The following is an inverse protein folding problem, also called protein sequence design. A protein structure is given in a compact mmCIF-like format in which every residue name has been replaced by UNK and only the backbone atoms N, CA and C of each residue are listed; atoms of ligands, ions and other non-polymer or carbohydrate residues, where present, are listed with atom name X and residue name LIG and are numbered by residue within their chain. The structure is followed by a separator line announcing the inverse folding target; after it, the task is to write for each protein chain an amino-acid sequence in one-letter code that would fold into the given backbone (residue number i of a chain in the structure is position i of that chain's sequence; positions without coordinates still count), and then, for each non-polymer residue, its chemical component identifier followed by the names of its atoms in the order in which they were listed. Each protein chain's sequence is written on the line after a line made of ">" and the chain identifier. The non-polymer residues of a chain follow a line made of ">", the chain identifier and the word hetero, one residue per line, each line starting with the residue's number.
data_IF_101937181304
#
_entry.id   IF_101937181304
#
_cell.length_a   1.000
_cell.length_b   1.000
_cell.length_c   1.000
_cell.angle_alpha   90.00
_cell.angle_beta   90.00
_cell.angle_gamma   90.00
#
_symmetry.space_group_name_H-M   'P 1'
#
loop_
_entity.id
_entity.type
_entity.pdbx_description
1 polymer ?
#
# COMPACT_ATOMS: atom_id res chain seq x y z
N UNK A 1 31.03 71.71 -18.77
CA UNK A 1 31.21 71.04 -19.81
C UNK A 1 31.52 69.27 -19.92
N UNK A 2 30.21 68.93 -19.85
CA UNK A 2 29.63 66.91 -20.34
C UNK A 2 28.81 67.22 -19.00
N UNK A 3 27.21 66.10 -19.33
CA UNK A 3 26.55 65.33 -19.27
C UNK A 3 26.91 64.46 -18.18
N UNK A 4 26.28 64.20 -17.13
CA UNK A 4 26.05 62.76 -16.24
C UNK A 4 24.54 62.49 -16.88
N UNK A 5 24.67 61.51 -17.48
CA UNK A 5 23.12 60.59 -17.96
C UNK A 5 22.79 59.78 -16.62
N UNK A 6 21.31 60.31 -15.65
CA UNK A 6 21.08 59.19 -14.83
C UNK A 6 20.50 58.01 -15.57
N UNK A 7 20.95 56.80 -15.11
CA UNK A 7 20.64 55.54 -15.59
C UNK A 7 19.48 55.52 -14.44
N UNK A 8 18.34 54.98 -15.05
CA UNK A 8 16.91 54.62 -13.99
C UNK A 8 17.05 53.13 -13.80
N UNK A 9 17.17 52.85 -12.31
CA UNK A 9 17.00 51.14 -11.39
C UNK A 9 15.68 51.12 -11.66
N UNK A 10 15.37 49.63 -12.71
CA UNK A 10 14.18 49.37 -12.27
C UNK A 10 14.58 48.17 -11.46
N UNK A 11 13.56 48.12 -10.12
CA UNK A 11 13.37 47.44 -9.29
C UNK A 11 12.15 46.57 -10.06
N UNK A 12 13.32 45.05 -10.12
CA UNK A 12 12.26 43.47 -10.58
C UNK A 12 12.07 43.17 -9.07
N UNK A 13 10.74 43.82 -9.27
CA UNK A 13 9.88 43.48 -7.86
C UNK A 13 9.54 41.66 -7.87
N UNK A 14 10.48 39.98 -7.17
CA UNK A 14 10.61 39.34 -7.60
C UNK A 14 9.64 39.09 -6.22
N UNK A 15 8.01 38.47 -7.13
CA UNK A 15 6.74 37.72 -6.08
C UNK A 15 7.20 36.51 -5.97
N UNK A 16 7.28 35.69 -4.69
CA UNK A 16 7.45 34.63 -4.57
C UNK A 16 5.81 34.31 -4.44
N UNK A 17 5.50 33.25 -5.05
CA UNK A 17 4.28 32.50 -5.50
C UNK A 17 4.36 31.41 -4.19
N UNK A 18 3.74 31.30 -2.95
CA UNK A 18 3.97 30.11 -2.18
C UNK A 18 2.84 29.58 -2.70
N UNK A 19 3.19 28.74 -3.40
CA UNK A 19 2.42 27.64 -4.06
C UNK A 19 1.94 26.38 -2.62
N UNK A 20 0.71 26.33 -2.30
CA UNK A 20 0.40 25.48 -1.11
C UNK A 20 -0.27 24.35 -1.99
N UNK A 21 0.27 23.25 -2.37
CA UNK A 21 -0.06 22.08 -2.99
C UNK A 21 -1.12 21.10 -1.84
N UNK A 22 -2.50 22.19 -2.06
CA UNK A 22 -3.65 20.83 -1.53
C UNK A 22 -3.42 19.90 -2.86
N UNK A 23 -3.36 19.24 -1.70
CA UNK A 23 -4.05 17.68 -2.47
C UNK A 23 -5.05 17.26 -2.36
N UNK A 24 -5.83 17.80 -3.34
CA UNK A 24 -7.15 17.84 -4.33
C UNK A 24 -7.35 16.16 -4.59
N UNK A 25 -7.70 15.22 -3.61
CA UNK A 25 -8.06 13.51 -4.08
C UNK A 25 -9.19 14.48 -5.14
N UNK A 26 -9.09 14.20 -6.51
CA UNK A 26 -10.01 14.87 -7.34
C UNK A 26 -10.40 12.97 -7.81
N UNK A 27 -12.13 13.29 -7.29
CA UNK A 27 -13.69 11.92 -7.20
C UNK A 27 -13.43 12.60 -8.87
N UNK A 28 -13.04 11.79 -9.84
CA UNK A 28 -13.31 11.61 -11.32
C UNK A 28 -14.73 11.09 -11.28
N UNK A 29 -15.50 12.55 -11.29
CA UNK A 29 -16.96 12.03 -11.68
C UNK A 29 -17.09 11.07 -12.88
N UNK A 30 -17.08 10.14 -13.05
CA UNK A 30 -17.88 8.95 -13.69
C UNK A 30 -18.97 9.13 -14.39
N UNK A 31 -19.72 10.30 -15.27
CA UNK A 31 -21.11 10.16 -15.76
C UNK A 31 -21.09 8.86 -16.65
N UNK A 32 -22.26 8.14 -15.55
CA UNK A 32 -22.37 7.01 -16.40
C UNK A 32 -23.19 6.92 -17.54
N UNK A 33 -22.35 6.90 -18.77
CA UNK A 33 -23.10 6.11 -20.07
C UNK A 33 -23.66 4.49 -20.10
N UNK A 34 -25.11 5.07 -20.37
CA UNK A 34 -25.73 3.55 -20.11
C UNK A 34 -26.03 2.66 -21.62
N UNK A 35 -24.80 1.80 -21.40
CA UNK A 35 -25.05 0.91 -22.42
C UNK A 35 -25.61 -0.48 -21.66
N UNK A 36 -26.62 -0.87 -22.48
CA UNK A 36 -27.46 -1.68 -22.15
C UNK A 36 -27.21 -3.31 -21.84
N UNK A 37 -27.69 -3.66 -21.25
CA UNK A 37 -27.09 -4.84 -19.96
C UNK A 37 -26.85 -6.08 -21.01
N UNK A 38 -26.02 -6.43 -20.58
CA UNK A 38 -25.77 -8.02 -20.48
C UNK A 38 -25.78 -8.26 -18.98
N UNK A 39 -26.75 -9.06 -18.73
CA UNK A 39 -27.09 -10.09 -17.58
C UNK A 39 -25.80 -10.90 -17.01
N UNK A 40 -24.73 -10.24 -16.48
CA UNK A 40 -23.61 -10.69 -15.80
C UNK A 40 -24.54 -11.92 -14.49
N UNK A 41 -24.52 -12.97 -14.09
CA UNK A 41 -24.28 -13.41 -13.15
C UNK A 41 -23.60 -13.41 -12.31
N UNK A 42 -24.27 -12.50 -11.32
CA UNK A 42 -23.15 -12.23 -10.00
C UNK A 42 -23.29 -13.62 -9.48
N UNK A 43 -22.25 -14.33 -9.78
CA UNK A 43 -21.68 -15.73 -8.78
C UNK A 43 -22.03 -16.00 -7.31
N UNK A 44 -23.54 -16.50 -7.12
CA UNK A 44 -24.26 -16.35 -6.03
C UNK A 44 -23.54 -17.41 -5.03
N UNK A 45 -22.79 -16.60 -3.77
CA UNK A 45 -22.35 -17.00 -2.54
C UNK A 45 -22.62 -18.60 -2.57
N UNK A 46 -21.20 -19.47 -2.04
CA UNK A 46 -21.77 -20.66 -1.88
C UNK A 46 -22.58 -20.75 -0.62
N UNK A 47 -23.78 -21.61 -0.15
CA UNK A 47 -24.75 -22.03 0.15
C UNK A 47 -24.53 -21.49 1.58
N UNK A 48 -24.92 -20.92 2.51
CA UNK A 48 -24.96 -20.65 3.84
C UNK A 48 -24.94 -22.35 4.86
N UNK A 49 -25.85 -22.80 4.13
CA UNK A 49 -25.83 -24.17 4.52
C UNK A 49 -24.53 -25.05 4.50
N UNK A 50 -23.76 -24.89 3.28
CA UNK A 50 -22.66 -25.67 3.31
C UNK A 50 -21.75 -24.95 4.42
N UNK A 51 -21.18 -24.11 4.99
CA UNK A 51 -20.59 -23.25 5.98
C UNK A 51 -21.20 -23.91 7.47
N UNK A 52 -22.27 -24.27 7.75
CA UNK A 52 -23.01 -24.92 8.82
C UNK A 52 -22.53 -26.15 9.47
N UNK A 53 -21.46 -26.68 7.98
CA UNK A 53 -20.68 -28.09 8.43
C UNK A 53 -19.55 -28.53 9.03
N UNK A 54 -18.76 -27.05 8.98
CA UNK A 54 -17.65 -27.11 9.44
C UNK A 54 -17.43 -27.36 10.98
N UNK A 55 -16.75 -28.11 11.44
CA UNK A 55 -16.01 -27.76 13.00
C UNK A 55 -15.45 -27.17 13.18
N UNK A 56 -15.34 -26.89 14.24
CA UNK A 56 -14.29 -25.91 14.45
C UNK A 56 -12.76 -26.35 13.86
N UNK A 57 -12.46 -27.62 14.41
CA UNK A 57 -10.90 -27.76 13.72
C UNK A 57 -10.77 -27.55 12.14
N UNK A 58 -12.30 -27.15 11.31
CA UNK A 58 -12.28 -26.52 10.31
C UNK A 58 -12.05 -25.22 9.61
N UNK A 59 -11.82 -24.06 11.04
CA UNK A 59 -11.93 -22.98 10.99
C UNK A 59 -10.18 -22.49 11.32
N UNK A 60 -9.73 -21.87 9.84
CA UNK A 60 -8.75 -20.73 9.76
C UNK A 60 -8.24 -20.62 11.09
N UNK A 61 -6.96 -21.03 11.73
CA UNK A 61 -6.62 -20.24 13.00
C UNK A 61 -5.67 -19.19 12.61
N UNK A 62 -5.58 -18.37 13.32
CA UNK A 62 -4.70 -17.53 13.31
C UNK A 62 -3.92 -16.87 14.46
N UNK A 63 -2.33 -16.63 14.52
CA UNK A 63 -1.77 -15.90 14.89
C UNK A 63 -0.92 -14.40 15.04
N UNK A 64 -1.48 -13.52 15.68
CA UNK A 64 -0.81 -12.30 15.21
C UNK A 64 0.45 -12.16 15.44
N UNK A 65 1.36 -11.28 14.17
CA UNK A 65 2.83 -11.30 14.45
C UNK A 65 3.40 -10.03 14.69
N UNK A 66 2.60 -9.20 13.88
CA UNK A 66 2.93 -7.88 13.90
C UNK A 66 2.22 -6.64 13.28
N UNK A 67 2.36 -5.56 14.05
CA UNK A 67 1.85 -4.22 12.99
C UNK A 67 3.34 -3.82 12.23
N UNK A 68 2.64 -3.29 10.70
CA UNK A 68 3.72 -2.93 10.08
C UNK A 68 2.83 -1.35 9.71
N UNK A 69 3.70 -0.66 9.44
CA UNK A 69 3.94 0.92 8.84
C UNK A 69 4.50 1.17 8.14
N UNK A 70 4.51 1.34 6.95
CA UNK A 70 5.11 2.05 5.80
C UNK A 70 4.77 3.65 5.64
N UNK A 71 6.30 4.20 5.54
CA UNK A 71 6.82 5.53 5.06
C UNK A 71 6.72 5.13 3.68
N UNK A 72 6.65 6.01 2.31
CA UNK A 72 6.69 6.18 1.01
C UNK A 72 6.57 7.49 0.45
N UNK A 73 7.59 7.42 -0.50
CA UNK A 73 7.51 8.30 -1.62
C UNK A 73 6.59 8.80 -2.35
N UNK A 74 6.74 10.02 -3.19
CA UNK A 74 5.51 10.37 -4.21
C UNK A 74 5.76 9.03 -5.13
N UNK A 75 4.45 8.71 -5.08
CA UNK A 75 3.86 7.65 -6.67
C UNK A 75 4.38 8.00 -7.81
N UNK A 76 5.53 7.21 -8.36
CA UNK A 76 5.68 7.13 -10.27
C UNK A 76 4.67 6.47 -11.03
N UNK A 77 3.64 7.77 -11.70
CA UNK A 77 2.88 7.09 -12.68
C UNK A 77 3.24 6.60 -13.99
N UNK A 78 3.91 5.38 -14.35
CA UNK A 78 3.89 5.34 -15.91
C UNK A 78 3.09 4.76 -16.52
N UNK A 79 2.03 5.15 -17.06
CA UNK A 79 0.40 5.66 -17.62
C UNK A 79 -0.20 4.10 -17.83
N UNK A 80 -0.75 3.53 -18.98
CA UNK A 80 -1.79 2.72 -18.79
C UNK A 80 -1.09 1.70 -20.46
N UNK A 81 -0.83 0.99 -20.24
CA UNK A 81 -0.79 -0.05 -21.51
C UNK A 81 -1.83 -1.03 -21.47
N UNK A 82 -3.39 -1.13 -21.15
CA UNK A 82 -3.97 -2.01 -20.34
C UNK A 82 -4.35 -2.22 -19.02
N UNK A 83 -4.15 -1.04 -18.47
CA UNK A 83 -4.35 -1.00 -16.70
C UNK A 83 -2.96 -0.16 -16.13
N UNK A 84 -3.39 1.15 -15.28
CA UNK A 84 -2.37 1.66 -14.94
C UNK A 84 -1.37 0.98 -13.97
N UNK A 85 -0.14 1.38 -14.02
CA UNK A 85 0.93 0.91 -13.73
C UNK A 85 1.42 2.07 -12.76
N UNK A 86 1.56 2.01 -11.53
CA UNK A 86 2.72 3.17 -9.99
C UNK A 86 3.71 2.16 -9.81
N UNK A 87 4.51 2.36 -9.43
CA UNK A 87 5.68 2.65 -8.46
C UNK A 87 5.52 3.35 -7.09
N UNK A 88 5.47 2.95 -6.33
CA UNK A 88 5.33 3.39 -4.63
C UNK A 88 6.54 3.16 -4.05
N UNK A 89 7.62 4.06 -4.29
CA UNK A 89 9.20 3.84 -3.49
C UNK A 89 8.75 3.27 -2.09
N UNK A 90 9.02 2.70 -1.23
CA UNK A 90 8.97 2.41 0.28
C UNK A 90 10.19 3.54 1.23
N UNK A 91 10.36 4.36 1.30
CA UNK A 91 11.43 5.19 2.23
C UNK A 91 11.43 4.54 3.82
N UNK A 92 10.72 4.18 4.03
CA UNK A 92 11.04 3.68 5.80
C UNK A 92 9.74 3.05 6.23
N UNK A 93 9.56 3.19 7.51
CA UNK A 93 8.48 2.51 8.20
C UNK A 93 9.49 1.89 9.58
N UNK A 94 8.47 1.44 10.58
CA UNK A 94 8.11 0.48 11.39
C UNK A 94 7.61 -0.83 11.83
N UNK A 95 7.99 -1.55 12.63
CA UNK A 95 6.93 -2.94 12.58
C UNK A 95 7.20 -3.67 13.93
N UNK A 96 6.25 -3.41 14.84
CA UNK A 96 6.18 -3.74 15.99
C UNK A 96 5.27 -4.95 16.53
N UNK A 97 5.65 -5.76 16.98
CA UNK A 97 4.58 -7.46 17.68
C UNK A 97 5.56 -8.02 18.69
N UNK A 98 4.76 -9.74 19.02
CA UNK A 98 5.67 -10.01 19.65
C UNK A 98 6.81 -10.47 19.66
N UNK A 99 7.74 -10.68 20.28
CA UNK A 99 9.45 -10.63 19.80
C UNK A 99 9.83 -10.44 18.50
N UNK A 100 9.26 -9.04 18.06
CA UNK A 100 9.19 -9.05 16.55
C UNK A 100 8.88 -7.79 16.43
N UNK A 101 10.07 -6.38 16.44
CA UNK A 101 10.09 -5.14 15.92
C UNK A 101 11.52 -4.52 15.29
N UNK A 102 11.48 -3.23 15.19
CA UNK A 102 12.20 -2.50 14.03
C UNK A 102 11.92 -1.80 13.25
N UNK A 103 12.79 -1.51 11.73
CA UNK A 103 12.13 -0.53 11.30
C UNK A 103 12.33 -1.10 9.75
N UNK A 104 11.47 -0.54 9.10
CA UNK A 104 12.05 -1.00 7.35
C UNK A 104 12.75 -0.22 6.50
N UNK A 105 13.73 -0.73 6.18
CA UNK A 105 14.99 -0.20 5.54
C UNK A 105 15.04 0.17 4.29
N UNK A 106 15.28 1.15 3.35
CA UNK A 106 15.87 1.29 1.59
C UNK A 106 16.54 0.06 1.30
N UNK A 107 16.43 -0.74 0.34
CA UNK A 107 15.36 -0.15 -1.00
C UNK A 107 14.07 -1.11 -0.73
N UNK A 108 12.54 -0.23 -1.04
CA UNK A 108 11.72 -0.69 -0.95
C UNK A 108 11.05 -0.12 -2.08
N UNK A 109 9.77 -0.85 -2.42
CA UNK A 109 8.65 -0.63 -3.10
C UNK A 109 7.51 -1.67 -3.53
N UNK A 110 6.40 -0.70 -3.84
CA UNK A 110 4.97 -1.71 -4.27
C UNK A 110 5.65 -1.38 -5.71
N UNK A 111 4.91 -2.11 -6.46
CA UNK A 111 4.72 -2.56 -8.28
C UNK A 111 2.93 -2.43 -8.39
N UNK A 112 2.54 -1.59 -8.13
CA UNK A 112 0.89 -1.31 -8.25
C UNK A 112 0.27 -1.71 -10.01
N UNK A 113 -0.63 -2.93 -9.89
CA UNK A 113 -1.18 -2.93 -11.20
C UNK A 113 -2.95 -2.21 -10.61
N UNK A 114 -2.70 -0.93 -11.12
CA UNK A 114 -4.62 -0.56 -11.15
C UNK A 114 -5.16 -1.20 -12.35
N UNK A 115 -6.02 -1.88 -12.08
CA UNK A 115 -6.86 -2.34 -12.63
C UNK A 115 -8.77 -1.39 -13.07
N UNK A 116 -8.80 -2.22 -14.37
CA UNK A 116 -10.54 -0.89 -15.01
C UNK A 116 -11.65 -0.67 -14.02
N UNK A 117 -11.66 -1.83 -13.05
CA UNK A 117 -13.00 -1.94 -11.76
C UNK A 117 -12.23 -1.04 -10.50
N UNK A 118 -11.44 -0.15 -10.57
CA UNK A 118 -10.85 0.56 -9.93
C UNK A 118 -9.91 -0.83 -8.20
N UNK A 119 -9.94 -1.56 -8.63
CA UNK A 119 -9.23 -2.32 -7.66
C UNK A 119 -7.77 -2.24 -8.09
N UNK A 120 -7.01 -2.72 -6.85
CA UNK A 120 -5.21 -2.56 -7.36
C UNK A 120 -4.64 -4.14 -6.81
N UNK A 121 -3.97 -4.05 -7.81
CA UNK A 121 -3.18 -5.70 -7.39
C UNK A 121 -1.98 -5.22 -6.91
N UNK A 122 -1.57 -5.19 -5.52
CA UNK A 122 -0.32 -4.93 -5.06
C UNK A 122 1.28 -6.23 -5.08
N UNK A 123 2.42 -5.44 -5.12
CA UNK A 123 3.77 -6.12 -5.83
C UNK A 123 4.43 -5.80 -4.84
N UNK A 124 4.64 -5.76 -3.57
CA UNK A 124 5.63 -5.28 -2.79
C UNK A 124 6.66 -5.92 -1.99
N UNK A 125 7.96 -5.59 -1.87
CA UNK A 125 9.02 -5.50 -1.47
C UNK A 125 9.57 -4.60 -0.75
N UNK A 126 9.85 -5.20 0.74
CA UNK A 126 10.64 -4.45 1.46
C UNK A 126 11.71 -5.46 2.24
N UNK A 127 12.75 -4.66 2.92
CA UNK A 127 13.41 -5.14 3.79
C UNK A 127 13.52 -4.55 5.12
N UNK A 128 13.46 -5.23 6.23
CA UNK A 128 12.81 -5.36 7.77
C UNK A 128 15.03 -5.53 8.23
N UNK A 129 14.59 -4.45 9.24
CA UNK A 129 16.02 -4.74 10.23
C UNK A 129 15.73 -4.32 11.70
N UNK A 130 15.21 -5.70 12.14
CA UNK A 130 15.45 -6.28 13.87
C UNK A 130 16.14 -5.25 14.36
N UNK A 131 15.64 -4.84 16.09
CA UNK A 131 16.80 -3.67 16.64
C UNK A 131 17.87 -4.51 17.17
N UNK A 132 17.95 -6.07 17.30
CA UNK A 132 18.99 -6.33 17.01
C UNK A 132 19.62 -7.09 15.55
N UNK A 133 19.29 -5.99 15.09
CA UNK A 133 20.48 -5.31 13.83
C UNK A 133 20.06 -6.80 12.55
N UNK A 134 18.97 -7.66 12.79
CA UNK A 134 18.77 -8.22 11.73
C UNK A 134 18.30 -8.57 10.52
N UNK A 135 18.44 -8.74 9.45
CA UNK A 135 17.65 -8.81 8.37
C UNK A 135 16.98 -9.96 7.72
N UNK A 136 15.62 -9.08 7.50
CA UNK A 136 14.10 -10.36 7.09
C UNK A 136 13.99 -9.47 6.20
N UNK A 137 13.94 -10.02 4.57
CA UNK A 137 13.40 -9.91 3.44
C UNK A 137 11.90 -10.00 3.76
N UNK A 138 11.13 -8.93 3.30
CA UNK A 138 9.52 -9.24 3.54
C UNK A 138 9.13 -9.29 1.97
N UNK A 139 8.41 -9.77 1.43
CA UNK A 139 7.54 -9.94 -0.12
C UNK A 139 6.18 -10.29 0.37
N UNK A 140 5.49 -9.63 -0.61
CA UNK A 140 3.54 -9.87 -0.53
C UNK A 140 2.91 -9.34 -1.83
N UNK A 141 2.11 -9.84 -2.34
CA UNK A 141 0.97 -9.92 -3.37
C UNK A 141 -0.14 -9.58 -2.45
N UNK A 142 -1.08 -8.89 -3.08
CA UNK A 142 -2.38 -8.59 -2.49
C UNK A 142 -3.33 -7.77 -3.30
N UNK A 143 -4.64 -7.35 -2.79
CA UNK A 143 -5.72 -6.82 -3.50
C UNK A 143 -5.76 -5.67 -2.96
N UNK A 144 -5.94 -3.89 -2.87
CA UNK A 144 -6.73 -2.95 -2.13
C UNK A 144 -7.66 -2.70 -3.41
N UNK A 145 -9.25 -2.39 -2.59
CA UNK A 145 -10.28 -1.66 -3.08
C UNK A 145 -10.79 -1.30 -2.44
N UNK A 146 -11.61 -0.24 -3.09
CA UNK A 146 -12.69 0.63 -2.33
C UNK A 146 -13.64 0.84 -3.03
N UNK A 147 -15.13 0.03 -2.49
CA UNK A 147 -16.39 -0.06 -3.32
C UNK A 147 -17.17 1.51 -3.10
N UNK A 148 -17.85 1.84 -4.39
CA UNK A 148 -18.11 3.04 -4.10
C UNK A 148 -19.03 3.65 -2.72
N UNK A 149 -18.38 4.70 -2.56
CA UNK A 149 -19.07 5.47 -1.17
C UNK A 149 -18.16 4.62 -0.16
N UNK A 150 -17.66 3.19 -0.02
CA UNK A 150 -17.35 2.41 1.16
C UNK A 150 -15.57 2.34 1.11
N UNK A 151 -15.32 1.82 2.74
CA UNK A 151 -14.03 2.37 2.82
C UNK A 151 -12.86 1.70 1.98
N UNK A 152 -11.92 2.03 2.37
CA UNK A 152 -10.42 1.44 1.28
C UNK A 152 -10.37 -0.17 2.11
N UNK A 153 -10.07 -1.09 1.71
CA UNK A 153 -10.07 -2.46 1.76
C UNK A 153 -8.76 -3.01 1.18
N UNK A 154 -7.82 -3.50 2.07
CA UNK A 154 -6.74 -4.44 1.27
C UNK A 154 -6.43 -5.61 2.34
N UNK A 155 -5.69 -6.45 1.40
CA UNK A 155 -5.69 -8.22 1.96
C UNK A 155 -3.99 -8.23 1.42
N UNK A 156 -3.42 -9.19 1.91
CA UNK A 156 -2.18 -9.66 1.34
C UNK A 156 -1.63 -10.91 2.29
N UNK A 157 -0.65 -11.19 1.10
CA UNK A 157 0.09 -12.69 1.36
C UNK A 157 1.35 -12.66 1.76
N UNK A 158 1.43 -12.25 2.90
CA UNK A 158 3.71 -12.49 3.14
C UNK A 158 3.78 -13.40 3.17
N UNK A 159 5.44 -13.09 2.95
CA UNK A 159 6.50 -14.06 2.65
C UNK A 159 7.08 -13.33 3.17
N UNK A 160 8.47 -14.37 3.84
CA UNK A 160 9.86 -14.04 4.63
C UNK A 160 10.72 -14.70 4.71
N UNK A 161 11.75 -14.05 4.27
CA UNK A 161 13.18 -14.87 4.17
C UNK A 161 14.37 -14.43 4.73
N UNK A 162 15.17 -14.97 5.79
CA UNK A 162 16.15 -14.30 6.78
C UNK A 162 17.23 -15.81 6.45
N UNK A 163 18.07 -15.29 7.07
CA UNK A 163 19.24 -16.12 7.31
C UNK A 163 19.40 -15.99 8.68
N UNK A 164 19.24 -15.16 9.27
CA UNK A 164 19.31 -15.15 10.97
C UNK A 164 18.95 -16.16 11.56
N UNK A 165 19.43 -17.00 12.51
CA UNK A 165 19.34 -17.74 13.18
C UNK A 165 17.97 -18.16 14.17
N UNK A 166 17.72 -16.53 14.96
CA UNK A 166 16.70 -16.25 15.65
C UNK A 166 15.56 -16.24 15.06
N UNK A 167 15.38 -15.89 13.72
CA UNK A 167 14.03 -15.37 13.22
C UNK A 167 13.78 -16.86 12.13
N UNK A 168 14.95 -18.10 11.88
CA UNK A 168 14.72 -18.55 10.43
C UNK A 168 13.69 -19.45 10.43
N UNK A 169 12.59 -19.63 11.61
CA UNK A 169 11.19 -19.65 11.69
C UNK A 169 10.04 -18.72 10.62
N UNK A 170 10.50 -17.78 10.72
CA UNK A 170 9.34 -17.11 9.54
C UNK A 170 9.59 -17.59 7.94
N UNK A 171 11.13 -18.27 7.69
CA UNK A 171 10.69 -19.05 6.38
C UNK A 171 9.84 -20.14 6.16
N UNK A 172 9.06 -20.81 6.95
CA UNK A 172 8.39 -21.24 6.60
C UNK A 172 6.91 -21.13 7.50
N UNK A 173 6.68 -19.77 7.72
CA UNK A 173 5.62 -19.20 7.70
C UNK A 173 4.62 -18.87 6.43
N UNK A 174 3.33 -19.44 6.41
CA UNK A 174 2.41 -19.01 5.71
C UNK A 174 1.84 -17.52 6.11
N UNK A 175 1.14 -16.23 5.71
CA UNK A 175 1.21 -15.11 6.39
C UNK A 175 -0.25 -14.69 5.60
N UNK A 176 -0.81 -14.15 6.65
CA UNK A 176 -1.99 -12.89 6.12
C UNK A 176 -1.98 -11.49 6.59
N UNK A 177 -2.26 -10.41 5.59
CA UNK A 177 -1.88 -8.89 6.01
C UNK A 177 -3.30 -8.77 6.43
N UNK A 178 -4.10 -7.72 7.34
CA UNK A 178 -5.15 -7.02 6.87
C UNK A 178 -5.03 -5.06 7.20
N UNK A 179 -5.39 -4.78 6.27
CA UNK A 179 -4.81 -3.21 6.41
C UNK A 179 -5.41 -2.35 7.37
N UNK A 180 -5.12 -1.74 7.86
CA UNK A 180 -5.07 -0.92 9.53
C UNK A 180 -5.14 0.51 9.31
N UNK A 181 -5.90 1.30 8.89
CA UNK A 181 -5.90 2.63 8.85
C UNK A 181 -5.88 3.29 9.92
N UNK A 182 -6.23 2.78 10.78
CA UNK A 182 -6.30 3.28 12.41
C UNK A 182 -4.71 3.31 13.27
N UNK A 183 -3.90 2.58 12.55
CA UNK A 183 -2.68 2.19 12.49
C UNK A 183 -1.43 3.11 11.69
N UNK A 184 -1.84 3.68 10.67
CA UNK A 184 -1.25 4.78 10.15
C UNK A 184 -1.64 4.45 8.52
N UNK A 185 -0.90 5.46 7.83
CA UNK A 185 -1.56 5.84 6.73
C UNK A 185 -1.17 4.30 5.61
N UNK A 186 -0.51 3.53 5.68
CA UNK A 186 -0.07 2.48 4.64
C UNK A 186 0.12 1.77 5.74
N UNK A 187 -0.50 0.81 6.65
CA UNK A 187 -0.52 -0.30 7.47
C UNK A 187 -1.01 -1.36 7.99
N UNK A 188 -0.46 -2.58 8.09
CA UNK A 188 -1.22 -3.91 8.35
C UNK A 188 -0.85 -4.36 9.23
N UNK A 189 -1.98 -4.86 9.52
CA UNK A 189 -1.73 -5.95 11.10
C UNK A 189 -1.89 -7.35 10.36
N UNK A 190 -0.54 -8.26 10.76
CA UNK A 190 -0.28 -9.45 9.91
C UNK A 190 0.03 -10.41 11.22
N UNK A 191 -0.86 -11.44 10.42
CA UNK A 191 -1.05 -12.86 11.10
C UNK A 191 -0.26 -13.64 10.34
N UNK A 192 0.05 -15.15 11.14
CA UNK A 192 0.60 -16.07 10.95
C UNK A 192 -0.50 -16.91 10.70
N UNK A 193 -1.12 -18.42 9.30
CA UNK A 193 -1.47 -19.05 9.60
C UNK A 193 -1.25 -20.20 10.45
N UNK A 194 -2.13 -20.80 11.21
CA UNK A 194 -1.75 -22.05 12.17
C UNK A 194 -1.96 -23.35 11.31
#
# INVERSE_FOLDING_TARGET
>A
MRNLTRRSLTRISTTVATSTVSLVLSVIDLRADAAKGENQTVATPPDARAVSRLTEGDKLQSEFLFDLNLETETPQNLGSAGGGRLIVPVSGGTFAGHGLKGTVVPPGGDWIVQRPDGSRILDVRILLQTDDGQKIYMSWRGIAYAPPGGALFARIVPLFETAAPKYAWLNNVVAVGVYRPDLGKIAYRIYRIL
#
